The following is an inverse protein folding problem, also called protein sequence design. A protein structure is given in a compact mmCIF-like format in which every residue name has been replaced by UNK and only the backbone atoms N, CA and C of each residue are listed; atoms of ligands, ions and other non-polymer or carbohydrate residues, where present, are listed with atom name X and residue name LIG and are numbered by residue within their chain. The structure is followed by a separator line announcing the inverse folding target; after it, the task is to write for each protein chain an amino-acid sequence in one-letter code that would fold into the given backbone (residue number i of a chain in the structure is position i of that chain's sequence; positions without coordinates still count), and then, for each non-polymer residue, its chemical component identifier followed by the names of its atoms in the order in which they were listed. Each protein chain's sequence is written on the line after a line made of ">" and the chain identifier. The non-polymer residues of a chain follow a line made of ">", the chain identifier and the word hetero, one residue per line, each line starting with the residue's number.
data_IF_575328228791
#
_entry.id   IF_575328228791
#
_cell.length_a   1.000
_cell.length_b   1.000
_cell.length_c   1.000
_cell.angle_alpha   90.00
_cell.angle_beta   90.00
_cell.angle_gamma   90.00
#
_symmetry.space_group_name_H-M   'P 1'
#
loop_
_entity.id
_entity.type
_entity.pdbx_description
1 polymer ?
#
# COMPACT_ATOMS: atom_id res chain seq x y z
N UNK A 1 -14.13 34.53 0.44
CA UNK A 1 -13.83 33.18 0.13
C UNK A 1 -13.99 32.11 0.83
N UNK A 2 -15.34 31.25 -0.49
CA UNK A 2 -15.33 30.40 0.24
C UNK A 2 -14.67 28.75 -0.76
N UNK A 3 -13.84 28.42 -0.07
CA UNK A 3 -13.79 26.74 -1.06
C UNK A 3 -14.47 25.80 -0.20
N UNK A 4 -15.73 25.37 -0.86
CA UNK A 4 -17.12 24.90 -0.16
C UNK A 4 -17.12 23.50 -1.64
N UNK A 5 -16.52 23.64 -2.71
CA UNK A 5 -16.76 22.87 -3.73
C UNK A 5 -16.02 21.08 -3.89
N UNK A 6 -14.52 21.42 -3.97
CA UNK A 6 -13.92 19.85 -4.00
C UNK A 6 -13.26 19.50 -2.79
N UNK A 7 -13.37 19.87 -1.55
CA UNK A 7 -12.88 19.23 -0.40
C UNK A 7 -14.04 17.96 0.51
N UNK A 8 -15.70 18.34 -0.22
CA UNK A 8 -16.73 17.68 -0.01
C UNK A 8 -16.45 15.98 -0.27
N UNK A 9 -15.68 15.81 -1.25
CA UNK A 9 -15.80 14.32 -2.14
C UNK A 9 -14.26 13.97 -1.18
N UNK A 10 -13.20 14.56 -1.68
CA UNK A 10 -11.99 14.15 -0.39
C UNK A 10 -12.18 13.98 0.90
N UNK A 11 -13.20 14.62 1.29
CA UNK A 11 -13.38 14.08 3.05
C UNK A 11 -14.77 13.24 2.88
N UNK A 12 -15.75 12.72 2.60
CA UNK A 12 -16.01 11.68 2.15
C UNK A 12 -15.30 10.25 1.87
N UNK A 13 -14.45 10.23 1.24
CA UNK A 13 -13.31 9.86 0.83
C UNK A 13 -12.57 8.93 2.18
N UNK A 14 -12.16 10.05 3.26
CA UNK A 14 -11.49 10.30 4.01
C UNK A 14 -12.33 9.28 5.11
N UNK A 15 -13.25 9.97 4.98
CA UNK A 15 -14.39 9.19 6.42
C UNK A 15 -14.94 7.91 5.91
N UNK A 16 -15.21 7.23 4.89
CA UNK A 16 -15.25 5.86 4.52
C UNK A 16 -13.85 5.46 4.90
N UNK A 17 -12.75 5.89 3.97
CA UNK A 17 -11.17 5.11 4.47
C UNK A 17 -11.10 4.78 6.23
N UNK A 18 -11.39 5.49 6.83
CA UNK A 18 -10.96 5.44 8.38
C UNK A 18 -12.13 4.30 9.13
N UNK A 19 -13.46 4.17 8.55
CA UNK A 19 -13.77 3.28 9.14
C UNK A 19 -14.05 1.92 8.42
N UNK A 20 -13.40 2.14 7.25
CA UNK A 20 -13.06 0.79 6.71
C UNK A 20 -11.35 0.25 7.31
N UNK A 21 -10.43 1.35 7.71
CA UNK A 21 -9.34 0.84 8.19
C UNK A 21 -9.72 0.33 10.06
N UNK A 22 -10.28 1.20 10.55
CA UNK A 22 -11.49 0.81 12.45
C UNK A 22 -11.65 -0.28 12.26
N UNK A 23 -12.40 -0.81 10.95
CA UNK A 23 -13.33 -2.15 10.88
C UNK A 23 -12.27 -3.17 10.77
N UNK A 24 -10.91 -3.30 10.21
CA UNK A 24 -9.69 -3.93 10.16
C UNK A 24 -10.15 -4.39 8.33
N UNK A 25 -11.12 -3.83 7.66
CA UNK A 25 -11.25 -4.32 6.34
C UNK A 25 -9.96 -3.76 5.52
N UNK A 26 -9.64 -3.10 6.25
CA UNK A 26 -8.47 -2.87 5.27
C UNK A 26 -6.69 -2.20 5.86
N UNK A 27 -6.15 -2.72 5.26
CA UNK A 27 -4.61 -2.87 6.46
C UNK A 27 -3.87 -2.47 5.30
N UNK A 28 -2.69 -1.73 5.70
CA UNK A 28 -1.50 -0.73 5.36
C UNK A 28 -0.14 -1.80 6.55
N UNK A 29 0.24 -1.94 5.61
CA UNK A 29 1.44 -2.49 5.85
C UNK A 29 2.87 -2.16 5.63
N UNK A 30 3.63 -1.50 6.24
CA UNK A 30 5.27 -1.16 6.07
C UNK A 30 6.01 -1.95 6.02
N UNK A 31 7.19 -2.22 5.28
CA UNK A 31 8.40 -3.14 5.40
C UNK A 31 9.57 -3.09 4.73
N UNK A 32 10.64 -3.96 4.49
CA UNK A 32 11.60 -4.11 4.06
C UNK A 32 11.50 -5.54 3.39
N UNK A 33 11.88 -5.44 1.99
CA UNK A 33 11.75 -7.10 1.38
C UNK A 33 13.10 -6.88 0.89
N UNK A 34 13.87 -8.41 1.57
CA UNK A 34 15.46 -8.27 0.98
C UNK A 34 14.20 -9.62 -0.06
N UNK A 35 15.05 -9.29 -1.54
CA UNK A 35 15.02 -9.93 -2.02
C UNK A 35 15.85 -10.86 -3.05
N UNK A 36 15.93 -12.12 -2.69
CA UNK A 36 16.97 -12.83 -4.03
C UNK A 36 16.77 -13.23 -5.21
N UNK A 37 17.15 -12.76 -6.04
CA UNK A 37 16.15 -13.28 -7.02
C UNK A 37 17.13 -13.64 -8.41
N UNK A 38 16.91 -14.57 -9.72
CA UNK A 38 18.39 -14.33 -10.27
C UNK A 38 17.38 -13.44 -11.87
N UNK A 39 18.03 -12.60 -12.90
CA UNK A 39 17.43 -12.31 -13.95
C UNK A 39 18.66 -12.85 -15.56
N UNK A 40 18.27 -13.59 -15.96
CA UNK A 40 19.26 -13.73 -16.90
C UNK A 40 20.63 -15.21 -16.98
N UNK A 41 20.26 -15.47 -15.82
CA UNK A 41 21.37 -16.25 -15.29
C UNK A 41 22.28 -15.67 -14.21
N UNK A 42 21.68 -14.51 -13.99
CA UNK A 42 22.74 -13.78 -13.21
C UNK A 42 21.95 -13.31 -11.87
N UNK A 43 22.89 -13.44 -10.55
CA UNK A 43 22.31 -13.10 -9.68
C UNK A 43 21.99 -11.49 -9.68
N UNK A 44 20.44 -11.26 -9.31
CA UNK A 44 19.78 -10.07 -9.18
C UNK A 44 19.05 -9.72 -7.96
N UNK A 45 19.39 -9.64 -6.76
CA UNK A 45 19.24 -9.62 -5.22
C UNK A 45 19.05 -8.25 -5.10
N UNK A 46 18.07 -7.87 -4.29
CA UNK A 46 17.88 -6.36 -3.58
C UNK A 46 16.91 -6.28 -2.19
N UNK A 47 16.88 -5.15 -2.02
CA UNK A 47 16.41 -4.56 -1.14
C UNK A 47 15.73 -3.13 -1.33
N UNK A 48 13.68 -3.59 -0.83
CA UNK A 48 13.01 -2.33 -1.06
C UNK A 48 12.35 -1.84 0.17
N UNK A 49 11.83 -0.79 0.45
CA UNK A 49 10.99 -0.44 1.08
C UNK A 49 9.74 -0.55 0.37
N UNK A 50 8.64 -1.48 1.50
CA UNK A 50 7.42 -1.77 0.95
C UNK A 50 6.42 -1.22 1.74
N UNK A 51 5.82 -0.82 0.90
CA UNK A 51 4.00 -0.30 1.00
C UNK A 51 2.83 -1.17 0.64
N UNK A 52 2.62 -2.04 1.51
CA UNK A 52 1.15 -2.95 1.04
C UNK A 52 -0.27 -2.61 1.30
N UNK A 53 -0.82 -2.81 0.87
CA UNK A 53 -2.19 -2.08 1.06
C UNK A 53 -3.06 -4.14 0.97
N UNK A 54 -4.07 -4.42 1.90
CA UNK A 54 -4.61 -5.22 1.76
C UNK A 54 -5.97 -4.66 1.85
N UNK A 55 -7.21 -5.06 1.72
CA UNK A 55 -7.86 -5.16 1.95
C UNK A 55 -9.09 -6.93 2.24
N UNK A 56 -9.98 -6.66 3.25
CA UNK A 56 -10.63 -7.96 3.35
C UNK A 56 -12.13 -7.25 3.32
N UNK A 57 -12.38 -8.71 2.58
CA UNK A 57 -13.44 -8.35 1.39
C UNK A 57 -14.53 -9.69 1.67
N UNK A 58 -15.51 -9.67 3.02
CA UNK A 58 -16.21 -10.64 3.14
C UNK A 58 -15.51 -12.33 3.03
N UNK A 59 -14.45 -12.20 3.54
CA UNK A 59 -13.40 -13.86 2.95
C UNK A 59 -12.69 -13.93 2.57
N UNK A 60 -11.89 -13.00 1.42
CA UNK A 60 -11.92 -12.99 0.76
C UNK A 60 -10.32 -11.71 0.91
N UNK A 61 -8.98 -12.14 1.15
CA UNK A 61 -8.02 -11.05 1.34
C UNK A 61 -6.83 -10.73 0.21
N UNK A 62 -7.40 -9.57 -0.06
CA UNK A 62 -7.02 -8.60 -1.22
C UNK A 62 -5.79 -8.08 -1.31
N UNK A 63 -4.73 -8.11 -2.23
CA UNK A 63 -3.53 -7.37 -2.23
C UNK A 63 -4.34 -6.00 -3.17
N UNK A 64 -4.46 -5.11 -2.99
CA UNK A 64 -5.11 -3.82 -3.85
C UNK A 64 -3.73 -3.15 -4.39
N UNK A 65 -2.88 -3.11 -3.65
CA UNK A 65 -1.67 -2.04 -3.88
C UNK A 65 -0.24 -2.75 -3.51
N UNK A 66 0.74 -2.52 -4.07
CA UNK A 66 1.83 -2.80 -3.76
C UNK A 66 2.81 -1.10 -4.26
N UNK A 67 3.93 -0.58 -3.27
CA UNK A 67 4.58 0.12 -3.67
C UNK A 67 5.87 -0.47 -3.36
N UNK A 68 7.02 -0.11 -4.13
CA UNK A 68 8.10 -0.77 -3.65
C UNK A 68 9.16 1.02 -4.27
N UNK A 69 9.90 1.01 -3.02
CA UNK A 69 11.10 2.10 -3.38
C UNK A 69 12.53 1.09 -3.58
N UNK A 70 13.74 1.49 -4.03
CA UNK A 70 14.90 1.09 -3.77
C UNK A 70 15.33 1.48 -2.69
N UNK A 71 15.82 0.95 -1.66
CA UNK A 71 16.57 1.47 -0.77
C UNK A 71 18.01 1.84 -1.17
N UNK A 72 18.92 2.46 -0.87
CA UNK A 72 20.30 2.68 -0.82
C UNK A 72 20.82 1.83 -0.36
N UNK A 73 21.83 1.13 -1.10
CA UNK A 73 22.73 -0.16 -0.53
C UNK A 73 22.34 -1.03 -1.49
N UNK A 74 23.30 -1.24 -2.85
CA UNK A 74 23.89 -2.45 -3.59
C UNK A 74 25.71 -2.60 -3.57
#
# INVERSE_FOLDING_TARGET
>A
MSTTGADAPARELVDRWTVAELQGDVAVINGVLNQEAAYQGKPFSGRFRLTLVAVDDESDHKIVNIQLSSMADQ
#
